data_IF_091256926459
#
_entry.id   IF_091256926459
#
_cell.length_a   1.000
_cell.length_b   1.000
_cell.length_c   1.000
_cell.angle_alpha   90.00
_cell.angle_beta   90.00
_cell.angle_gamma   90.00
#
_symmetry.space_group_name_H-M   'P 1'
#
loop_
_entity.id
_entity.type
_entity.pdbx_description
1 polymer ?
#
# COMPACT_ATOMS: atom_id res chain seq x y z
N UNK A 1 -4.46 -12.44 -4.27
CA UNK A 1 -4.17 -11.57 -4.91
C UNK A 1 -4.62 -11.46 -6.62
N UNK A 2 -4.34 -12.59 -7.56
CA UNK A 2 -4.30 -12.51 -8.70
C UNK A 2 -5.56 -12.90 -9.29
N UNK A 3 -6.35 -13.49 -8.41
CA UNK A 3 -8.24 -13.49 -8.90
C UNK A 3 -8.87 -12.01 -8.47
N UNK A 4 -8.27 -11.41 -7.81
CA UNK A 4 -8.73 -10.17 -6.75
C UNK A 4 -8.24 -9.20 -8.29
N UNK A 5 -6.96 -9.42 -8.74
CA UNK A 5 -6.40 -8.84 -10.15
C UNK A 5 -7.05 -8.51 -11.25
N UNK A 6 -7.25 -9.80 -11.51
CA UNK A 6 -8.08 -9.95 -12.94
C UNK A 6 -9.50 -9.38 -12.76
N UNK A 7 -10.42 -10.16 -11.49
CA UNK A 7 -11.39 -9.35 -10.97
C UNK A 7 -11.68 -7.38 -11.34
N UNK A 8 -10.61 -7.21 -10.78
CA UNK A 8 -10.56 -5.60 -10.88
C UNK A 8 -10.63 -5.13 -12.11
N UNK A 9 -9.43 -5.74 -13.14
CA UNK A 9 -9.20 -5.64 -14.50
C UNK A 9 -10.76 -5.75 -15.44
N UNK A 10 -11.60 -6.41 -15.23
CA UNK A 10 -12.75 -6.86 -15.58
C UNK A 10 -14.07 -6.23 -15.41
N UNK A 11 -14.13 -5.65 -14.58
CA UNK A 11 -14.71 -4.51 -13.87
C UNK A 11 -14.67 -3.41 -13.61
N UNK A 12 -13.69 -2.99 -13.88
CA UNK A 12 -13.22 -1.55 -14.16
C UNK A 12 -13.59 -1.20 -15.75
N UNK A 13 -12.75 -2.17 -16.67
CA UNK A 13 -12.81 -2.18 -18.02
C UNK A 13 -14.69 -2.33 -18.85
N UNK A 14 -15.78 -3.07 -17.83
CA UNK A 14 -16.72 -2.96 -18.22
C UNK A 14 -17.66 -1.96 -17.77
N UNK A 15 -16.78 -1.38 -16.41
CA UNK A 15 -17.77 -0.14 -16.39
C UNK A 15 -17.40 1.10 -16.92
N UNK A 16 -15.90 0.89 -17.60
CA UNK A 16 -15.67 2.37 -19.00
C UNK A 16 -16.61 2.07 -19.83
N UNK A 17 -16.90 0.82 -20.28
CA UNK A 17 -17.71 0.51 -21.81
C UNK A 17 -18.96 0.46 -21.50
N UNK A 18 -19.59 0.53 -20.26
CA UNK A 18 -21.32 0.79 -20.26
C UNK A 18 -21.19 2.60 -19.95
N UNK A 19 -20.04 3.28 -19.80
CA UNK A 19 -19.80 4.70 -19.41
C UNK A 19 -19.42 5.57 -21.26
N UNK A 20 -19.32 4.66 -22.01
CA UNK A 20 -18.89 5.16 -23.44
C UNK A 20 -17.50 5.81 -23.01
N UNK A 21 -16.57 5.09 -22.18
CA UNK A 21 -15.54 5.54 -21.91
C UNK A 21 -15.52 7.21 -20.91
N UNK A 22 -16.96 7.87 -20.91
CA UNK A 22 -16.90 9.18 -20.49
C UNK A 22 -17.29 9.21 -18.99
N UNK A 23 -16.34 10.07 -17.67
CA UNK A 23 -16.86 9.48 -16.62
C UNK A 23 -18.33 10.82 -16.29
N UNK A 24 -18.24 11.44 -17.13
CA UNK A 24 -19.26 12.45 -16.98
C UNK A 24 -20.88 11.51 -16.96
N UNK A 25 -20.77 10.40 -17.65
CA UNK A 25 -21.68 9.96 -17.46
C UNK A 25 -22.42 8.96 -16.16
N UNK A 26 -21.44 8.92 -15.33
CA UNK A 26 -21.70 8.31 -14.07
C UNK A 26 -22.73 9.52 -13.09
N UNK A 27 -22.85 10.71 -13.78
CA UNK A 27 -23.79 11.60 -13.15
C UNK A 27 -25.25 11.34 -13.26
N UNK A 28 -25.74 10.46 -14.00
CA UNK A 28 -27.12 10.71 -14.03
C UNK A 28 -27.43 9.00 -14.97
N UNK A 29 -26.31 7.52 -15.22
CA UNK A 29 -26.80 6.67 -15.71
C UNK A 29 -27.02 5.93 -14.52
N UNK A 30 -26.66 5.86 -13.28
CA UNK A 30 -27.08 5.05 -12.08
C UNK A 30 -28.72 5.02 -11.95
N UNK A 31 -29.23 6.02 -12.11
CA UNK A 31 -30.45 6.78 -11.94
C UNK A 31 -31.43 5.66 -12.42
N UNK A 32 -30.59 5.92 -13.99
CA UNK A 32 -31.40 4.85 -15.17
C UNK A 32 -30.98 3.70 -15.32
N UNK A 33 -30.22 3.54 -15.09
CA UNK A 33 -29.62 2.02 -15.24
C UNK A 33 -28.89 1.31 -13.80
N UNK A 34 -29.98 0.38 -13.06
CA UNK A 34 -29.93 0.48 -11.38
C UNK A 34 -28.10 -0.90 -11.46
N UNK A 35 -28.16 -1.34 -12.20
CA UNK A 35 -27.16 -2.74 -12.43
C UNK A 35 -25.68 -2.08 -12.72
N UNK A 36 -25.76 -0.87 -12.77
CA UNK A 36 -24.51 0.35 -12.44
C UNK A 36 -23.95 0.47 -11.04
N UNK A 37 -24.80 0.34 -10.45
CA UNK A 37 -24.54 0.76 -8.93
C UNK A 37 -24.12 -0.50 -8.28
N UNK A 38 -24.85 -1.46 -8.55
CA UNK A 38 -24.02 -2.82 -8.31
C UNK A 38 -22.99 -3.09 -8.82
N UNK A 39 -22.36 -3.04 -9.97
CA UNK A 39 -21.32 -2.58 -10.77
C UNK A 39 -20.27 -1.84 -10.12
N UNK A 40 -20.59 -0.63 -9.73
CA UNK A 40 -19.80 0.38 -9.20
C UNK A 40 -19.44 -0.35 -7.56
N UNK A 41 -20.44 -0.80 -6.72
CA UNK A 41 -20.32 -1.38 -5.48
C UNK A 41 -19.29 -2.60 -5.93
N UNK A 42 -19.28 -3.78 -6.52
CA UNK A 42 -18.20 -4.84 -6.93
C UNK A 42 -16.89 -4.22 -7.00
N UNK A 43 -16.54 -3.24 -7.98
CA UNK A 43 -15.33 -2.51 -7.86
C UNK A 43 -14.99 -2.09 -7.02
N UNK A 44 -15.54 -1.20 -6.39
CA UNK A 44 -15.33 -0.25 -5.31
C UNK A 44 -14.66 -1.43 -4.32
N UNK A 45 -15.61 -2.81 -3.61
CA UNK A 45 -15.53 -3.69 -2.64
C UNK A 45 -13.97 -4.29 -3.35
N UNK A 46 -13.93 -4.81 -5.00
CA UNK A 46 -13.05 -5.26 -5.56
C UNK A 46 -11.65 -4.43 -5.22
N UNK A 47 -11.42 -3.32 -5.12
CA UNK A 47 -10.35 -2.24 -4.94
C UNK A 47 -10.04 -2.00 -3.29
N UNK A 48 -10.72 -2.16 -2.49
CA UNK A 48 -11.01 -2.04 -1.31
C UNK A 48 -10.17 -3.47 -1.04
N UNK A 49 -10.17 -4.73 -1.27
CA UNK A 49 -9.63 -5.50 -0.99
C UNK A 49 -8.32 -5.86 -1.52
N UNK A 50 -8.41 -5.24 -2.52
CA UNK A 50 -7.03 -5.66 -3.28
C UNK A 50 -6.02 -4.78 -2.56
N UNK A 51 -6.84 -3.21 -1.86
CA UNK A 51 -5.90 -2.23 -1.48
C UNK A 51 -5.57 -2.54 0.05
N UNK A 52 -6.19 -3.50 0.49
CA UNK A 52 -5.98 -4.11 2.17
C UNK A 52 -5.11 -5.15 1.99
N UNK A 53 -5.43 -6.44 0.90
CA UNK A 53 -4.20 -6.58 0.47
C UNK A 53 -2.69 -6.42 0.35
N UNK A 54 -2.63 -5.21 -0.72
CA UNK A 54 -1.16 -4.97 -0.73
C UNK A 54 -0.49 -4.06 0.19
N UNK A 55 -1.66 -3.26 1.13
CA UNK A 55 -1.59 -2.99 2.25
C UNK A 55 -0.37 -3.76 3.56
N UNK A 56 -0.87 -4.82 3.43
CA UNK A 56 -0.64 -5.97 4.24
C UNK A 56 0.50 -6.96 3.55
N UNK A 57 1.19 -6.47 2.48
CA UNK A 57 2.48 -7.36 1.98
C UNK A 57 3.48 -6.92 2.92
N UNK A 58 4.38 -7.92 3.14
CA UNK A 58 5.73 -7.30 4.43
C UNK A 58 6.81 -6.75 2.93
N UNK A 59 6.52 -6.97 2.20
CA UNK A 59 7.25 -6.24 0.80
C UNK A 59 6.30 -5.31 -0.01
N UNK A 60 6.99 -4.09 -0.57
CA UNK A 60 6.03 -3.15 -1.79
C UNK A 60 6.25 -3.72 -3.00
N UNK A 61 5.85 -5.14 -2.95
CA UNK A 61 5.97 -5.59 -4.50
C UNK A 61 4.71 -6.89 -5.10
N UNK A 62 4.78 -6.70 -6.65
CA UNK A 62 3.44 -7.56 -7.13
C UNK A 62 3.85 -7.68 -8.38
N UNK A 63 4.27 -9.13 -8.84
CA UNK A 63 3.66 -9.45 -10.30
C UNK A 63 2.41 -9.22 -10.42
N UNK A 64 2.20 -8.42 -11.83
CA UNK A 64 0.69 -8.11 -12.35
C UNK A 64 0.83 -8.39 -14.18
N UNK A 65 -0.37 -8.10 -14.44
CA UNK A 65 -0.88 -8.03 -16.19
C UNK A 65 -0.09 -6.63 -16.25
N UNK A 66 0.34 -6.38 -17.17
CA UNK A 66 1.40 -5.02 -18.27
C UNK A 66 -0.26 -4.01 -17.75
N UNK A 67 -1.31 -4.20 -17.80
CA UNK A 67 -2.59 -3.25 -18.10
C UNK A 67 -2.84 -2.51 -16.56
N UNK A 68 -2.25 -3.20 -15.61
CA UNK A 68 -2.98 -2.99 -14.19
C UNK A 68 -2.76 -2.00 -13.92
N UNK A 69 -1.51 -1.38 -13.60
CA UNK A 69 -0.72 -0.44 -13.42
C UNK A 69 -1.36 0.76 -13.37
N UNK A 70 -1.63 1.04 -15.17
CA UNK A 70 -1.92 2.12 -15.91
C UNK A 70 -4.21 2.26 -15.20
N UNK A 71 -4.47 0.76 -15.59
CA UNK A 71 -6.58 1.07 -14.73
C UNK A 71 -5.65 1.33 -13.35
N UNK A 72 -4.95 1.33 -12.77
CA UNK A 72 -5.06 1.13 -11.04
C UNK A 72 -4.90 2.46 -10.71
N UNK A 73 -4.33 3.12 -11.38
CA UNK A 73 -3.38 4.77 -11.52
C UNK A 73 -4.80 6.12 -11.90
N UNK A 74 -5.52 5.35 -13.14
CA UNK A 74 -6.58 6.00 -13.41
C UNK A 74 -7.84 5.76 -12.66
N UNK A 75 -8.05 4.14 -12.23
CA UNK A 75 -9.19 4.50 -11.46
C UNK A 75 -8.76 5.02 -10.02
N UNK A 76 -7.55 4.96 -8.80
CA UNK A 76 -7.63 5.98 -8.06
C UNK A 76 -7.77 7.47 -8.65
N UNK A 77 -6.86 7.93 -9.64
CA UNK A 77 -6.84 9.34 -9.61
C UNK A 77 -8.32 9.88 -10.22
N UNK A 78 -8.93 9.46 -11.24
CA UNK A 78 -9.99 9.60 -11.61
C UNK A 78 -11.95 8.64 -10.97
N UNK A 79 -11.86 7.84 -10.71
CA UNK A 79 -13.34 7.14 -10.99
C UNK A 79 -13.21 6.96 -9.32
N UNK A 80 -12.52 6.64 -8.48
CA UNK A 80 -12.52 6.18 -6.81
C UNK A 80 -13.25 7.05 -6.39
N UNK A 81 -13.51 7.87 -6.11
CA UNK A 81 -14.49 8.99 -5.19
C UNK A 81 -16.17 8.92 -5.78
N UNK A 82 -16.43 9.11 -7.08
CA UNK A 82 -17.28 9.06 -7.62
C UNK A 82 -18.21 7.36 -7.97
N UNK A 83 -17.33 6.25 -8.05
CA UNK A 83 -17.31 5.00 -8.39
C UNK A 83 -18.09 4.78 -6.21
N UNK A 84 -16.79 5.10 -5.13
CA UNK A 84 -17.58 4.82 -3.99
C UNK A 84 -18.81 5.71 -3.38
N UNK A 85 -19.26 6.90 -4.19
CA UNK A 85 -20.41 7.63 -4.03
C UNK A 85 -21.49 6.88 -4.58
N UNK A 86 -21.73 6.88 -5.13
CA UNK A 86 -22.73 5.11 -6.60
C UNK A 86 -22.90 4.10 -5.62
N UNK A 87 -21.87 3.65 -4.87
CA UNK A 87 -21.35 2.34 -4.75
C UNK A 87 -22.13 2.57 -2.86
N UNK A 88 -21.90 3.28 -2.18
CA UNK A 88 -22.55 3.87 -0.79
C UNK A 88 -23.89 3.04 -0.63
N UNK A 89 -24.53 3.80 -0.77
CA UNK A 89 -25.86 3.02 -0.59
C UNK A 89 -26.28 1.69 -0.70
N UNK A 90 -25.50 0.80 -1.66
CA UNK A 90 -25.73 -0.61 -1.74
C UNK A 90 -24.81 -1.03 -0.58
N UNK A 91 -23.72 -0.66 -0.54
CA UNK A 91 -22.94 -1.05 0.83
C UNK A 91 -23.59 -1.09 2.31
N UNK A 92 -24.36 0.31 2.41
CA UNK A 92 -25.20 0.21 3.39
C UNK A 92 -26.28 -0.64 3.60
N UNK A 93 -26.65 -1.04 2.88
CA UNK A 93 -28.00 -2.10 2.20
C UNK A 93 -27.27 -3.43 2.35
N UNK A 94 -26.43 -3.76 2.30
CA UNK A 94 -25.74 -5.13 2.41
C UNK A 94 -25.28 -4.81 3.99
N UNK A 95 -24.68 -4.14 4.56
CA UNK A 95 -24.55 -4.10 6.28
C UNK A 95 -26.06 -4.44 6.89
N UNK A 96 -26.61 -3.77 6.42
CA UNK A 96 -27.84 -3.63 6.83
C UNK A 96 -28.56 -5.72 6.87
N UNK A 97 -28.60 -6.04 5.73
CA UNK A 97 -28.74 -7.11 5.11
C UNK A 97 -27.73 -7.86 5.93
N UNK A 98 -26.82 -8.35 6.25
CA UNK A 98 -25.84 -9.11 7.06
C UNK A 98 -26.34 -8.56 8.66
N UNK A 99 -26.51 -7.31 9.90
CA UNK A 99 -26.96 -7.24 10.54
C UNK A 99 -28.09 -7.90 11.01
N UNK A 100 -29.54 -7.63 9.81
CA UNK A 100 -30.58 -8.39 10.37
C UNK A 100 -30.44 -10.19 9.78
N UNK A 101 -29.64 -10.45 9.33
CA UNK A 101 -28.96 -12.19 9.38
C UNK A 101 -28.86 -12.09 10.76
N UNK A 102 -27.49 -11.75 11.21
CA UNK A 102 -26.69 -12.03 12.49
C UNK A 102 -27.78 -11.87 13.17
N UNK A 103 -28.97 -10.65 13.52
CA UNK A 103 -29.84 -11.01 14.66
C UNK A 103 -30.61 -12.03 14.66
N UNK A 104 -30.99 -12.30 13.37
CA UNK A 104 -32.03 -13.73 13.15
C UNK A 104 -31.76 -15.35 13.76
N UNK A 105 -29.97 -14.74 13.76
CA UNK A 105 -29.00 -15.94 14.47
C UNK A 105 -28.93 -16.01 15.35
N UNK A 106 -28.61 -14.68 16.04
CA UNK A 106 -28.79 -14.94 17.40
C UNK A 106 -29.99 -15.41 17.98
N UNK A 107 -31.33 -14.94 17.80
CA UNK A 107 -32.91 -15.25 18.03
C UNK A 107 -32.82 -16.97 18.11
N UNK A 108 -32.08 -17.73 16.91
CA UNK A 108 -32.12 -19.23 16.68
C UNK A 108 -31.54 -19.77 17.98
N UNK A 109 -30.51 -19.22 17.77
CA UNK A 109 -29.54 -19.68 18.85
C UNK A 109 -29.67 -20.18 20.15
N UNK A 110 -30.59 -18.40 20.79
CA UNK A 110 -31.15 -18.24 21.90
C UNK A 110 -32.57 -19.09 21.84
N UNK A 111 -33.52 -19.62 21.04
CA UNK A 111 -34.63 -20.67 21.10
C UNK A 111 -33.87 -22.20 20.84
N UNK A 112 -32.56 -22.19 20.63
CA UNK A 112 -32.34 -23.57 20.80
C UNK A 112 -31.44 -24.08 22.24
N UNK A 113 -31.79 -22.62 23.15
CA UNK A 113 -31.23 -22.95 24.74
C UNK A 113 -29.63 -22.82 24.52
N UNK A 114 -29.10 -21.86 23.41
CA UNK A 114 -27.54 -21.52 23.34
C UNK A 114 -27.20 -20.31 24.50
N UNK A 115 -26.11 -20.30 24.88
CA UNK A 115 -25.85 -19.35 25.36
C UNK A 115 -25.61 -18.11 24.43
N UNK A 116 -25.30 -16.87 24.96
CA UNK A 116 -24.44 -15.81 23.94
C UNK A 116 -23.44 -16.05 23.51
N UNK A 117 -22.57 -16.18 24.70
CA UNK A 117 -21.23 -16.92 24.82
C UNK A 117 -20.88 -17.73 23.57
N UNK A 118 -21.32 -18.95 23.68
CA UNK A 118 -21.85 -20.31 23.01
C UNK A 118 -21.64 -20.02 21.89
N UNK A 119 -22.68 -18.65 21.27
CA UNK A 119 -23.03 -18.72 19.98
C UNK A 119 -21.58 -17.73 19.35
N UNK A 120 -21.16 -16.87 19.97
CA UNK A 120 -20.36 -15.77 19.83
C UNK A 120 -19.12 -16.50 19.34
N UNK A 121 -18.78 -17.63 21.01
CA UNK A 121 -17.46 -18.82 20.59
C UNK A 121 -17.42 -19.35 18.99
N UNK A 122 -18.72 -20.01 18.75
CA UNK A 122 -18.81 -21.10 17.43
C UNK A 122 -18.82 -19.88 16.69
N UNK A 123 -19.47 -18.68 16.29
CA UNK A 123 -19.34 -17.85 15.23
C UNK A 123 -17.71 -17.03 14.57
N UNK A 124 -16.72 -17.55 16.09
CA UNK A 124 -15.69 -17.09 15.93
C UNK A 124 -14.58 -18.22 15.90
N UNK A 125 -14.78 -19.22 15.82
CA UNK A 125 -13.68 -20.31 15.78
C UNK A 125 -13.35 -20.28 14.26
N UNK A 126 -11.73 -20.10 14.34
CA UNK A 126 -11.57 -19.45 13.11
C UNK A 126 -10.92 -17.96 12.90
N UNK A 127 -11.57 -17.03 13.69
CA UNK A 127 -10.86 -16.09 13.80
C UNK A 127 -9.61 -15.97 14.27
N UNK A 128 -8.69 -15.42 13.37
CA UNK A 128 -7.55 -15.61 14.00
C UNK A 128 -7.31 -13.81 14.61
N UNK A 129 -6.79 -13.98 15.75
CA UNK A 129 -6.35 -12.31 16.47
C UNK A 129 -5.89 -10.91 15.43
N UNK A 130 -6.39 -10.58 15.51
CA UNK A 130 -6.16 -9.20 14.77
C UNK A 130 -6.67 -8.98 13.45
N UNK A 131 -7.59 -9.96 13.53
CA UNK A 131 -8.26 -10.15 11.50
C UNK A 131 -8.93 -9.01 11.04
N UNK A 132 -9.71 -8.07 12.25
CA UNK A 132 -10.37 -7.40 12.05
C UNK A 132 -9.83 -5.59 12.11
N UNK A 133 -8.00 -5.87 12.07
CA UNK A 133 -7.44 -5.08 11.45
C UNK A 133 -7.29 -4.70 9.95
N UNK A 134 -7.48 -3.24 9.41
CA UNK A 134 -7.66 -2.87 8.07
C UNK A 134 -6.63 -2.11 7.99
N UNK A 135 -5.23 -2.10 7.73
CA UNK A 135 -4.11 -1.39 7.73
C UNK A 135 -4.32 -0.23 6.69
N UNK A 136 -5.27 -0.44 5.79
CA UNK A 136 -5.72 0.88 4.84
C UNK A 136 -6.98 2.14 5.70
N UNK A 137 -7.46 1.58 6.46
CA UNK A 137 -8.59 2.50 7.23
C UNK A 137 -7.72 2.76 9.00
N UNK A 138 -7.45 2.08 9.44
CA UNK A 138 -6.86 1.82 10.77
C UNK A 138 -5.40 2.31 10.64
N UNK A 139 -5.10 3.70 11.60
CA UNK A 139 -3.69 4.13 12.26
C UNK A 139 -2.96 2.90 13.12
N UNK A 140 -2.13 1.48 12.76
CA UNK A 140 -1.68 0.89 13.59
C UNK A 140 -1.27 2.05 14.53
N UNK A 141 -0.42 2.91 13.99
CA UNK A 141 0.46 3.43 15.23
C UNK A 141 -0.24 4.39 16.50
N UNK A 142 -1.46 4.92 16.05
CA UNK A 142 -2.67 5.36 17.23
C UNK A 142 -3.17 4.08 17.93
N UNK A 143 -3.68 2.94 17.61
CA UNK A 143 -3.88 1.94 18.32
C UNK A 143 -2.80 1.30 19.10
N UNK A 144 -1.54 0.99 18.58
CA UNK A 144 -0.56 1.09 19.83
C UNK A 144 -0.09 1.96 20.51
N UNK A 145 -0.19 3.29 20.15
CA UNK A 145 -0.25 4.79 21.41
C UNK A 145 -1.41 4.38 22.59
N UNK A 146 -2.90 3.80 21.62
CA UNK A 146 -4.08 3.54 22.86
C UNK A 146 -3.06 2.43 24.25
N UNK A 147 -2.59 1.31 23.26
CA UNK A 147 -2.01 0.15 24.00
C UNK A 147 -1.35 0.92 25.16
N UNK A 148 -0.48 1.45 24.64
CA UNK A 148 0.82 1.98 25.05
C UNK A 148 0.37 2.87 26.66
N UNK A 149 -1.01 3.60 26.25
CA UNK A 149 -1.68 4.70 27.01
C UNK A 149 -2.28 3.41 28.54
N UNK A 150 -3.15 2.61 27.44
CA UNK A 150 -3.09 1.26 29.08
C UNK A 150 -2.13 0.79 29.71
N UNK A 151 -1.06 0.69 28.96
CA UNK A 151 0.17 -0.48 30.25
C UNK A 151 0.35 0.80 31.40
N UNK A 152 0.58 2.35 31.14
CA UNK A 152 0.68 3.06 31.66
C UNK A 152 -0.32 3.13 32.79
N UNK A 153 -1.42 3.04 32.87
CA UNK A 153 -2.26 3.68 33.56
C UNK A 153 -2.61 2.39 34.26
N UNK A 154 -2.15 0.92 33.95
CA UNK A 154 -2.39 -0.44 34.34
C UNK A 154 -1.23 -0.21 35.44
N UNK A 155 0.21 0.50 35.00
CA UNK A 155 1.80 -0.04 36.18
C UNK A 155 0.85 1.19 37.26
N UNK A 156 0.40 2.45 36.63
CA UNK A 156 0.08 3.53 37.56
C UNK A 156 -1.01 3.17 38.57
N UNK A 157 -2.00 1.86 38.69
CA UNK A 157 -2.89 1.67 38.98
C UNK A 157 -2.95 0.16 39.63
N UNK A 158 -2.15 -0.36 40.56
CA UNK A 158 -1.15 -1.54 40.69
C UNK A 158 -2.63 -2.56 41.30
N UNK A 159 -3.78 -2.04 41.70
CA UNK A 159 -4.52 -2.77 42.02
C UNK A 159 -5.40 -3.73 41.03
N UNK A 160 -5.17 -2.86 39.63
CA UNK A 160 -5.81 -3.21 38.32
C UNK A 160 -5.84 -4.86 38.07
N UNK A 161 -4.25 -4.70 37.71
CA UNK A 161 -3.78 -5.98 37.30
C UNK A 161 -2.31 -6.00 37.64
N UNK A 162 -1.88 -6.34 39.00
CA UNK A 162 -0.86 -5.94 39.76
C UNK A 162 0.66 -7.37 39.38
N UNK A 163 0.31 -8.47 38.21
CA UNK A 163 1.31 -9.39 37.85
C UNK A 163 1.43 -9.63 36.39
N UNK A 164 0.49 -8.18 35.34
CA UNK A 164 0.95 -8.51 34.20
C UNK A 164 1.45 -7.24 33.11
N UNK A 165 1.67 -5.91 33.94
CA UNK A 165 2.70 -5.05 33.78
C UNK A 165 3.29 -4.19 34.70
N UNK A 166 4.48 -4.57 34.51
CA UNK A 166 5.32 -3.64 35.83
C UNK A 166 6.20 -2.13 34.98
N UNK A 167 6.98 -1.97 36.01
CA UNK A 167 7.39 -0.38 35.27
C UNK A 167 8.42 -0.85 34.55
N UNK A 168 9.16 -2.21 34.68
CA UNK A 168 10.12 -3.01 33.72
C UNK A 168 9.87 -2.28 32.04
N UNK A 169 8.21 -3.11 31.81
CA UNK A 169 7.77 -2.82 30.92
C UNK A 169 7.64 -1.25 30.41
N UNK A 170 7.16 -0.51 30.86
CA UNK A 170 7.02 1.08 30.73
C UNK A 170 8.24 1.24 30.16
N UNK A 171 9.77 0.83 30.60
CA UNK A 171 11.32 1.17 30.57
C UNK A 171 11.47 0.62 29.85
N UNK A 172 10.80 -0.10 29.34
CA UNK A 172 11.55 -0.90 27.92
C UNK A 172 11.17 -0.09 26.92
N UNK A 173 9.35 0.02 26.90
CA UNK A 173 9.27 1.02 25.77
C UNK A 173 9.40 2.31 25.61
N UNK A 174 10.08 3.01 26.98
CA UNK A 174 10.60 4.52 26.68
C UNK A 174 12.01 3.91 26.78
N UNK A 175 12.74 3.30 26.64
CA UNK A 175 14.20 3.16 26.07
C UNK A 175 13.76 2.84 24.11
N UNK A 176 12.88 2.22 23.69
CA UNK A 176 12.89 2.23 21.95
C UNK A 176 12.49 3.59 21.74
N UNK A 177 11.66 4.20 22.54
CA UNK A 177 11.31 5.55 21.88
C UNK A 177 12.06 6.44 22.16
N UNK A 178 12.42 7.09 23.54
CA UNK A 178 13.55 7.88 23.87
C UNK A 178 14.83 8.03 23.46
N UNK A 179 15.33 6.36 23.84
CA UNK A 179 16.90 6.27 23.44
C UNK A 179 17.60 5.66 22.54
N UNK A 180 16.55 4.77 21.72
CA UNK A 180 16.81 4.16 20.03
C UNK A 180 16.05 4.90 19.13
N UNK A 181 15.15 5.76 19.62
CA UNK A 181 14.47 6.66 18.63
C UNK A 181 13.37 6.01 17.46
N UNK A 182 13.03 4.77 18.36
CA UNK A 182 11.80 4.40 17.22
C UNK A 182 10.44 5.17 17.11
N UNK A 183 10.17 5.97 16.12
CA UNK A 183 9.31 6.62 15.92
C UNK A 183 8.28 5.89 14.87
N UNK A 184 6.66 4.67 15.50
CA UNK A 184 6.02 4.02 15.19
C UNK A 184 4.74 4.92 14.23
N UNK A 185 5.00 6.26 14.71
CA UNK A 185 3.84 7.10 13.65
C UNK A 185 4.72 7.24 12.20
N UNK A 186 5.53 7.86 12.49
CA UNK A 186 6.27 8.27 11.04
C UNK A 186 6.97 6.90 10.45
N UNK A 187 7.28 5.83 10.83
CA UNK A 187 6.79 4.54 10.19
C UNK A 187 5.98 3.73 9.75
N UNK A 188 4.52 3.84 10.65
CA UNK A 188 3.27 4.36 9.87
C UNK A 188 3.24 4.54 8.13
N UNK A 189 3.13 6.36 8.78
CA UNK A 189 2.76 6.79 7.61
C UNK A 189 3.68 6.85 6.66
N UNK A 190 4.90 6.49 6.76
CA UNK A 190 6.05 6.40 5.58
C UNK A 190 5.48 5.33 4.74
N UNK A 191 5.17 4.15 5.33
CA UNK A 191 4.86 2.96 4.94
C UNK A 191 3.82 2.92 3.96
N UNK A 192 2.55 3.69 4.42
CA UNK A 192 1.32 4.25 3.23
C UNK A 192 1.99 4.71 2.13
N UNK A 193 3.33 5.92 2.36
CA UNK A 193 3.33 6.61 1.09
C UNK A 193 4.34 5.98 0.25
N UNK A 194 5.31 4.99 0.59
CA UNK A 194 5.84 4.02 0.10
C UNK A 194 5.01 3.48 -1.25
N UNK A 195 5.44 3.25 -2.28
CA UNK A 195 5.07 3.36 -3.34
C UNK A 195 4.86 1.87 -3.65
N UNK A 196 4.23 0.52 -4.26
CA UNK A 196 3.94 -0.47 -4.52
C UNK A 196 5.18 -1.02 -5.47
N UNK A 197 5.68 -1.79 -6.03
CA UNK A 197 6.60 -1.58 -7.13
C UNK A 197 5.27 -2.94 -8.01
N UNK A 198 4.81 -2.62 -8.68
CA UNK A 198 4.15 -3.33 -9.94
C UNK A 198 4.94 -3.85 -10.96
N UNK A 199 4.79 -5.08 -11.02
CA UNK A 199 6.14 -5.84 -12.18
C UNK A 199 5.39 -6.24 -12.99
N UNK A 200 5.47 -6.08 -14.52
CA UNK A 200 4.61 -7.11 -15.64
C UNK A 200 5.23 -8.34 -15.69
N UNK A 201 4.53 -9.78 -15.50
CA UNK A 201 4.50 -10.91 -15.78
C UNK A 201 5.42 -11.59 -17.28
N UNK A 202 5.22 -10.13 -18.17
CA UNK A 202 6.03 -10.32 -19.57
C UNK A 202 7.44 -10.01 -19.05
N UNK A 203 8.05 -9.23 -17.97
CA UNK A 203 9.41 -9.04 -17.79
C UNK A 203 9.87 -10.65 -17.81
N UNK A 204 10.69 -11.02 -18.73
CA UNK A 204 11.08 -12.55 -18.38
C UNK A 204 12.59 -12.47 -18.13
N UNK A 205 13.03 -11.62 -17.44
CA UNK A 205 14.38 -11.77 -16.92
C UNK A 205 14.00 -11.86 -15.39
N UNK A 206 15.82 -12.29 -14.90
CA UNK A 206 15.21 -12.27 -13.23
C UNK A 206 14.86 -11.55 -12.20
N UNK A 207 14.18 -11.28 -11.83
CA UNK A 207 13.39 -10.05 -10.65
C UNK A 207 13.64 -9.91 -9.32
N UNK A 208 14.51 -11.63 -8.76
CA UNK A 208 14.69 -10.98 -7.65
C UNK A 208 15.75 -9.95 -6.40
N UNK A 209 16.65 -9.70 -7.60
CA UNK A 209 17.77 -8.72 -7.28
C UNK A 209 17.05 -7.00 -7.01
N UNK A 210 16.56 -6.95 -8.12
CA UNK A 210 15.34 -6.08 -8.31
C UNK A 210 14.52 -5.64 -7.28
N UNK A 211 13.64 -6.57 -7.05
CA UNK A 211 12.57 -6.78 -5.83
C UNK A 211 13.67 -6.33 -4.99
N UNK A 212 14.62 -7.23 -4.54
CA UNK A 212 15.34 -6.92 -2.89
C UNK A 212 15.95 -5.66 -2.55
N UNK A 213 16.55 -4.87 -4.02
CA UNK A 213 16.97 -3.64 -3.80
C UNK A 213 15.56 -2.57 -3.86
N UNK A 214 15.10 -3.19 -4.13
CA UNK A 214 13.73 -1.90 -3.81
C UNK A 214 13.20 -1.81 -3.25
N UNK A 215 12.96 -2.74 -2.01
CA UNK A 215 12.73 -3.03 -1.03
C UNK A 215 13.74 -2.52 0.50
N UNK A 216 14.95 -2.88 -0.01
CA UNK A 216 15.60 -2.38 0.84
C UNK A 216 15.98 -0.69 0.70
N UNK A 217 15.59 0.39 -0.32
CA UNK A 217 15.28 1.28 -0.11
C UNK A 217 14.00 1.42 0.38
N UNK A 218 12.74 0.94 0.22
CA UNK A 218 11.70 1.31 0.75
C UNK A 218 12.31 0.96 2.49
N UNK A 219 12.19 0.15 2.89
CA UNK A 219 13.13 -0.29 4.41
C UNK A 219 13.97 0.95 4.46
N UNK A 220 14.64 1.30 4.09
CA UNK A 220 15.23 2.54 4.47
C UNK A 220 14.73 3.49 4.59
N UNK A 221 14.26 3.89 3.50
CA UNK A 221 12.90 5.17 3.83
C UNK A 221 11.78 5.08 5.16
N UNK A 222 11.67 3.85 5.34
CA UNK A 222 10.33 3.88 6.00
C UNK A 222 10.70 4.03 7.59
N UNK A 223 12.28 3.52 7.79
CA UNK A 223 12.75 4.23 9.15
C UNK A 223 13.67 5.41 9.23
N UNK A 224 13.66 6.26 8.11
CA UNK A 224 13.96 7.28 7.99
C UNK A 224 15.17 7.83 7.61
N UNK A 225 15.87 6.63 7.39
CA UNK A 225 17.26 6.65 6.50
C UNK A 225 16.92 7.21 5.17
N UNK A 226 16.65 8.65 5.06
CA UNK A 226 16.46 8.61 3.58
C UNK A 226 17.19 9.24 2.94
N UNK A 227 18.63 9.26 3.34
CA UNK A 227 20.17 9.30 2.56
C UNK A 227 20.21 8.01 1.98
N UNK A 228 20.39 7.41 2.84
CA UNK A 228 20.38 5.95 2.30
C UNK A 228 19.31 5.20 1.41
N UNK A 229 18.43 5.58 1.40
CA UNK A 229 17.19 4.84 0.60
C UNK A 229 17.55 6.46 -0.39
N UNK A 230 17.96 7.27 -1.18
CA UNK A 230 18.13 7.81 -1.65
C UNK A 230 19.47 7.36 -2.75
N UNK A 231 20.47 7.14 -1.83
CA UNK A 231 21.37 6.22 -2.38
C UNK A 231 21.48 5.16 -3.26
N UNK A 232 20.56 3.95 -2.73
CA UNK A 232 20.26 2.75 -3.15
C UNK A 232 18.76 3.27 -4.39
N UNK A 233 18.61 3.69 -4.17
CA UNK A 233 17.55 4.41 -5.63
C UNK A 233 18.34 4.79 -7.12
N UNK A 234 19.48 5.25 -6.53
CA UNK A 234 21.11 5.89 -7.78
C UNK A 234 21.29 4.32 -8.30
N UNK A 235 21.42 3.64 -7.10
CA UNK A 235 22.20 2.45 -7.62
C UNK A 235 21.26 1.04 -8.33
N UNK A 236 19.32 1.18 -7.85
CA UNK A 236 18.40 0.70 -8.53
C UNK A 236 18.28 1.23 -9.74
N UNK A 237 18.39 2.61 -10.17
CA UNK A 237 18.38 3.63 -11.41
C UNK A 237 19.03 2.84 -12.45
N UNK A 238 20.78 2.36 -11.39
CA UNK A 238 21.66 1.96 -12.87
C UNK A 238 21.38 0.74 -13.43
N UNK A 239 21.09 -0.15 -12.36
CA UNK A 239 20.80 -1.39 -12.05
C UNK A 239 19.66 -1.93 -12.98
N UNK A 240 18.80 -1.06 -13.21
CA UNK A 240 17.94 -1.14 -13.97
C UNK A 240 18.09 -0.94 -15.72
N UNK A 241 18.80 0.36 -15.20
CA UNK A 241 18.71 0.75 -17.57
C UNK A 241 20.56 -0.21 -17.65
N UNK A 242 21.04 -1.15 -17.33
CA UNK A 242 22.66 -1.70 -17.36
C UNK A 242 21.48 -3.26 -17.65
N UNK A 243 20.44 -3.91 -16.58
CA UNK A 243 19.80 -5.19 -16.89
C UNK A 243 18.92 -5.36 -17.71
N UNK A 244 17.94 -4.62 -17.57
CA UNK A 244 16.47 -4.67 -18.07
C UNK A 244 16.82 -3.88 -19.45
N UNK A 245 17.15 -2.40 -19.59
CA UNK A 245 17.18 -1.77 -20.76
C UNK A 245 18.73 -1.72 -21.35
N UNK A 246 18.86 -3.00 -21.11
CA UNK A 246 20.69 -3.06 -21.94
C UNK A 246 21.67 -2.20 -22.20
N UNK A 247 21.66 -1.52 -21.17
CA UNK A 247 22.87 -0.11 -21.83
C UNK A 247 23.95 -0.61 -21.10
N UNK A 248 25.00 -0.39 -21.75
CA UNK A 248 26.23 -0.85 -21.98
C UNK A 248 27.07 -0.08 -20.27
N UNK A 249 27.24 -1.05 -19.76
CA UNK A 249 28.14 -0.14 -18.38
C UNK A 249 29.05 0.75 -18.84
N UNK A 250 28.74 2.15 -18.29
CA UNK A 250 29.55 3.03 -18.49
C UNK A 250 29.54 4.16 -17.02
N UNK A 251 29.87 5.02 -16.78
CA UNK A 251 29.45 6.46 -16.34
C UNK A 251 28.11 6.26 -16.24
N UNK A 252 27.81 6.57 -15.19
CA UNK A 252 25.96 7.06 -14.80
C UNK A 252 25.64 8.21 -15.69
N UNK A 253 26.22 9.12 -15.98
CA UNK A 253 25.50 10.30 -16.74
C UNK A 253 25.37 9.25 -17.91
N UNK A 254 26.72 8.61 -18.68
CA UNK A 254 26.59 8.50 -19.96
C UNK A 254 25.45 7.12 -20.20
N UNK A 255 25.37 6.43 -19.15
CA UNK A 255 24.27 5.19 -19.11
C UNK A 255 22.59 6.27 -18.84
N UNK A 256 22.61 6.89 -18.23
CA UNK A 256 21.07 7.72 -18.32
C UNK A 256 20.90 8.26 -20.03
N UNK A 257 22.35 9.38 -20.58
CA UNK A 257 21.79 10.00 -22.01
C UNK A 257 22.10 8.74 -22.97
N UNK A 258 22.63 7.50 -22.52
CA UNK A 258 22.25 6.65 -23.74
C UNK A 258 20.90 5.79 -23.82
N UNK A 259 20.44 6.07 -22.53
CA UNK A 259 18.36 5.55 -21.96
C UNK A 259 17.73 6.25 -22.91
N UNK A 260 18.23 7.63 -22.47
CA UNK A 260 16.98 8.34 -22.91
C UNK A 260 17.60 8.60 -24.42
N UNK A 261 18.44 8.62 -25.36
CA UNK A 261 18.45 8.64 -26.63
C UNK A 261 17.71 7.67 -27.25
N UNK A 262 18.08 5.96 -26.48
CA UNK A 262 17.59 5.18 -27.08
C UNK A 262 15.96 4.65 -27.01
N UNK A 263 15.25 5.35 -25.39
CA UNK A 263 14.11 5.04 -25.21
C UNK A 263 13.78 6.38 -24.73
N UNK A 264 12.84 7.22 -25.98
CA UNK A 264 12.47 8.56 -25.87
C UNK A 264 11.47 8.79 -24.42
N UNK A 265 10.57 7.99 -24.36
CA UNK A 265 9.67 7.60 -23.09
C UNK A 265 10.85 8.28 -21.45
N UNK A 266 11.77 7.79 -21.87
CA UNK A 266 12.69 8.01 -20.49
C UNK A 266 12.89 9.34 -20.00
N UNK A 267 12.90 10.34 -21.12
CA UNK A 267 13.25 11.88 -20.84
C UNK A 267 12.35 12.40 -20.05
N UNK A 268 11.06 11.89 -19.60
CA UNK A 268 9.98 12.41 -19.11
C UNK A 268 10.05 12.14 -17.21
N UNK A 269 11.19 11.47 -17.56
CA UNK A 269 11.42 10.80 -15.79
C UNK A 269 12.62 11.56 -15.14
N UNK A 270 13.16 12.25 -15.71
CA UNK A 270 13.97 13.07 -15.13
C UNK A 270 15.51 12.52 -14.29
N UNK A 271 15.94 11.48 -14.78
CA UNK A 271 16.68 10.22 -14.57
C UNK A 271 18.22 11.23 -13.87
N UNK A 272 18.59 12.23 -14.67
CA UNK A 272 19.84 12.86 -14.58
C UNK A 272 19.75 13.98 -13.30
N UNK A 273 18.34 14.09 -12.84
CA UNK A 273 18.11 14.58 -11.41
C UNK A 273 18.29 13.96 -10.49
N UNK A 274 17.63 12.32 -10.33
CA UNK A 274 17.95 11.45 -9.45
C UNK A 274 19.25 11.14 -9.46
N UNK A 275 19.80 11.09 -10.61
CA UNK A 275 21.42 10.61 -10.30
C UNK A 275 22.08 11.86 -10.23
N UNK A 276 22.36 12.96 -10.25
CA UNK A 276 22.92 14.09 -9.27
C UNK A 276 22.29 14.03 -7.87
N UNK A 277 21.46 14.18 -7.41
CA UNK A 277 20.94 14.08 -6.33
C UNK A 277 21.80 12.92 -5.26
N UNK A 278 20.93 11.73 -5.96
CA UNK A 278 22.20 10.17 -4.96
C UNK A 278 23.05 10.68 -5.45
N UNK A 279 24.26 11.00 -6.00
CA UNK A 279 26.08 12.01 -6.52
C UNK A 279 26.10 12.34 -5.16
N UNK A 280 25.47 13.70 -4.30
CA UNK A 280 25.92 14.21 -3.96
C UNK A 280 25.41 14.36 -2.68
N UNK A 281 24.46 13.29 -1.82
CA UNK A 281 24.18 13.00 -0.93
C UNK A 281 25.02 11.74 -0.27
N UNK A 282 25.70 11.19 -1.66
CA UNK A 282 27.03 9.95 -0.92
C UNK A 282 28.48 11.02 -0.83
N UNK A 283 28.36 12.06 -1.21
CA UNK A 283 29.62 13.10 -1.35
C UNK A 283 29.12 14.44 -0.39
N UNK A 284 28.38 14.54 0.02
CA UNK A 284 28.52 15.79 0.71
C UNK A 284 27.29 14.89 1.51
N UNK A 285 27.56 13.89 2.44
CA UNK A 285 26.72 13.61 3.47
C UNK A 285 26.61 14.47 4.67
N UNK A 286 27.48 15.15 5.40
CA UNK A 286 27.66 15.77 6.33
C UNK A 286 26.36 17.15 6.44
N UNK A 287 26.85 17.80 4.97
CA UNK A 287 26.27 19.33 4.53
C UNK A 287 24.38 19.32 3.80
N UNK A 288 24.22 17.58 4.12
CA UNK A 288 22.96 17.05 3.14
C UNK A 288 22.30 16.37 3.99
N UNK A 289 22.46 15.99 5.37
CA UNK A 289 21.77 15.82 6.59
C UNK A 289 20.73 15.40 6.75
N UNK A 290 19.65 16.42 5.78
CA UNK A 290 18.32 16.43 5.63
C UNK A 290 17.80 16.43 4.28
N UNK A 291 17.46 15.21 4.04
CA UNK A 291 16.24 14.76 2.58
C UNK A 291 15.15 14.40 3.31
N UNK A 292 14.26 15.68 2.50
CA UNK A 292 12.89 15.11 2.70
C UNK A 292 12.24 14.08 2.37
N UNK A 293 11.16 13.84 3.20
CA UNK A 293 10.65 12.49 2.80
C UNK A 293 9.96 12.42 1.46
N UNK A 294 9.13 13.72 0.99
CA UNK A 294 8.50 13.53 -0.15
C UNK A 294 9.36 13.33 -1.57
N UNK A 295 10.59 14.27 -1.53
CA UNK A 295 12.41 13.77 -2.28
C UNK A 295 12.15 12.16 -2.42
N UNK A 296 12.62 11.30 -1.38
CA UNK A 296 12.33 10.27 -1.41
C UNK A 296 11.10 9.24 -1.97
N UNK A 297 10.17 9.58 -1.60
CA UNK A 297 8.53 9.08 -2.12
C UNK A 297 8.65 9.52 -4.00
N UNK A 298 9.58 10.67 -4.37
CA UNK A 298 9.75 11.36 -5.72
C UNK A 298 10.71 10.29 -6.53
N UNK A 299 11.95 9.66 -5.32
CA UNK A 299 12.77 8.63 -6.57
C UNK A 299 11.98 7.38 -6.59
N UNK A 300 11.44 6.75 -5.36
CA UNK A 300 10.44 5.60 -5.84
C UNK A 300 9.69 5.73 -6.76
N UNK A 301 8.84 6.48 -6.88
CA UNK A 301 7.92 6.98 -7.91
C UNK A 301 8.62 6.86 -9.52
N UNK A 302 10.01 7.57 -9.26
CA UNK A 302 10.43 7.56 -10.79
C UNK A 302 11.23 6.27 -10.63
N UNK A 303 11.49 5.91 -9.60
CA UNK A 303 11.82 3.98 -10.08
C UNK A 303 11.01 2.84 -10.78
N UNK A 304 9.61 3.06 -9.91
CA UNK A 304 8.50 2.40 -10.16
C UNK A 304 7.97 2.80 -11.70
N UNK A 305 7.70 4.09 -12.29
CA UNK A 305 7.69 4.23 -13.96
C UNK A 305 8.60 3.81 -14.59
N UNK A 306 10.23 3.90 -14.36
CA UNK A 306 11.12 3.31 -14.61
C UNK A 306 10.99 1.87 -15.30
N UNK A 307 10.48 1.27 -14.28
CA UNK A 307 10.33 -0.23 -14.09
C UNK A 307 9.08 -0.77 -15.15
N UNK A 308 8.38 0.06 -14.80
CA UNK A 308 6.57 -0.27 -15.72
C UNK A 308 6.33 0.28 -17.05
N UNK A 309 7.97 0.98 -17.21
CA UNK A 309 8.50 1.27 -18.76
C UNK A 309 9.75 0.28 -19.52
N UNK A 310 9.69 -0.81 -18.52
CA UNK A 310 10.60 -1.52 -19.21
C UNK A 310 9.93 -1.95 -20.41
N UNK A 311 10.53 -2.55 -21.79
CA UNK A 311 10.33 -3.13 -22.91
C UNK A 311 9.99 -4.48 -22.90
N UNK A 312 8.73 -4.95 -23.50
CA UNK A 312 8.12 -6.15 -23.51
C UNK A 312 9.36 -6.67 -24.58
N UNK A 313 10.11 -7.82 -24.08
CA UNK A 313 11.22 -8.60 -25.20
C UNK A 313 10.69 -10.03 -25.44
#
# INVERSE_FOLDING_TARGET
MRSHVERFLVLFNRLKVELNYSLQNLKWLPATKPELAELCYQLDDTYRQLSRFLANQPIKFSSVPSVFQKYWDEYRTHYQNKVNEIAQPKMEQYEKDVHELFQQLREKAKEKGQSEEDFFQEMTVGFETGMTFNPVEDDAASLLDDLFYLIHTIADEPDFLPDVVTDKHIGALNYFKKVIGIDFYNINRRWDKAPNLFMSEKIKKKTDKLVEMYNEAVRSYIFGLNVSATAMCRALLEHILINYYEIPKDDLVKVVSLAENRFKKLKSFNLHKLRKNGNNVLHEYEAKSKIEDAAVVNYLLTIQALVNAIPDK
#
